data_IF_004279410903
#
_entry.id   IF_004279410903
#
_cell.length_a   1.000
_cell.length_b   1.000
_cell.length_c   1.000
_cell.angle_alpha   90.00
_cell.angle_beta   90.00
_cell.angle_gamma   90.00
#
_symmetry.space_group_name_H-M   'P 1'
#
loop_
_entity.id
_entity.type
_entity.pdbx_description
1 polymer ?
#
# COMPACT_ATOMS: atom_id res chain seq x y z
N UNK A 1 -1.00 32.47 5.73
CA UNK A 1 0.23 31.56 6.13
C UNK A 1 -0.29 29.80 5.30
N UNK A 2 -0.61 29.31 4.65
CA UNK A 2 -0.65 28.12 4.80
C UNK A 2 0.57 27.15 5.19
N UNK A 3 0.54 26.51 6.68
CA UNK A 3 1.88 25.77 6.98
C UNK A 3 1.63 24.56 5.89
N UNK A 4 2.63 24.43 5.51
CA UNK A 4 3.10 23.21 4.90
C UNK A 4 3.41 21.96 5.46
N UNK A 5 2.39 20.91 5.75
CA UNK A 5 2.43 20.14 6.77
C UNK A 5 3.32 19.10 5.92
N UNK A 6 3.90 19.30 4.76
CA UNK A 6 4.60 18.22 4.35
C UNK A 6 5.76 17.88 4.56
N UNK A 7 6.22 16.45 5.02
CA UNK A 7 8.02 16.09 5.51
C UNK A 7 8.06 15.50 4.79
N UNK A 8 9.05 15.69 3.78
CA UNK A 8 9.99 14.53 2.97
C UNK A 8 10.76 14.01 3.69
N UNK A 9 11.01 12.74 3.61
CA UNK A 9 11.73 11.53 4.02
C UNK A 9 12.63 11.09 2.95
N UNK A 10 14.58 10.85 3.12
CA UNK A 10 15.30 10.58 2.12
C UNK A 10 16.20 9.35 2.35
N UNK A 11 16.11 9.11 4.08
CA UNK A 11 16.80 8.58 4.71
C UNK A 11 15.85 7.87 6.07
N UNK A 12 16.38 6.59 6.22
CA UNK A 12 15.91 5.91 7.34
C UNK A 12 14.35 5.36 6.76
N UNK A 13 14.19 4.67 5.53
CA UNK A 13 12.98 4.20 5.05
C UNK A 13 12.29 3.51 5.65
N UNK A 14 13.03 2.65 6.37
CA UNK A 14 12.36 1.39 7.01
C UNK A 14 11.51 1.63 8.21
N UNK A 15 11.42 3.13 8.85
CA UNK A 15 10.49 3.18 9.29
C UNK A 15 8.98 3.40 8.75
N UNK A 16 8.21 2.87 10.27
CA UNK A 16 6.61 3.10 9.79
C UNK A 16 6.10 3.98 9.39
N UNK A 17 5.43 3.93 8.32
CA UNK A 17 4.17 5.27 8.08
C UNK A 17 2.80 4.83 7.80
N UNK A 18 2.18 5.23 8.42
CA UNK A 18 0.26 4.98 8.42
C UNK A 18 -0.19 6.33 7.73
N UNK A 19 -1.17 6.15 6.76
CA UNK A 19 -2.14 6.36 6.23
C UNK A 19 -3.27 5.99 6.62
N UNK A 20 -4.15 7.15 7.33
CA UNK A 20 -5.52 7.15 8.16
C UNK A 20 -6.80 7.85 7.30
N UNK A 21 -7.44 7.19 7.77
CA UNK A 21 -9.20 7.75 7.36
C UNK A 21 -9.77 7.72 8.54
N UNK A 22 -11.23 7.68 8.50
CA UNK A 22 -12.16 7.70 9.55
C UNK A 22 -12.77 6.29 10.28
N UNK A 23 -12.54 5.23 8.99
CA UNK A 23 -13.31 3.94 8.81
C UNK A 23 -11.60 2.56 8.31
N UNK A 24 -10.48 3.29 8.03
CA UNK A 24 -9.18 2.09 7.90
C UNK A 24 -8.40 2.84 8.44
N UNK A 25 -6.99 2.02 8.00
CA UNK A 25 -5.85 2.56 8.44
C UNK A 25 -4.79 1.46 7.50
N UNK A 26 -3.87 2.10 6.58
CA UNK A 26 -3.11 1.62 5.60
C UNK A 26 -1.75 1.85 6.71
N UNK A 27 -1.00 0.51 7.02
CA UNK A 27 0.06 0.45 7.53
C UNK A 27 1.55 0.14 6.69
N UNK A 28 2.09 0.68 6.57
CA UNK A 28 3.63 0.06 5.95
C UNK A 28 4.66 0.92 6.14
N UNK A 29 5.98 0.81 5.54
CA UNK A 29 7.27 1.83 5.52
C UNK A 29 7.22 2.66 4.80
N UNK A 30 8.20 3.36 5.35
CA UNK A 30 8.44 4.89 4.51
C UNK A 30 9.26 4.02 3.08
N UNK A 31 9.82 3.34 2.75
CA UNK A 31 9.89 3.02 1.72
C UNK A 31 9.09 2.31 0.70
N UNK A 32 8.22 2.56 0.81
CA UNK A 32 6.66 2.16 -0.03
C UNK A 32 6.45 0.69 0.42
N UNK A 33 7.09 -0.45 1.33
CA UNK A 33 6.90 -2.18 1.16
C UNK A 33 6.07 -2.36 2.47
N UNK A 34 5.47 -3.11 2.87
CA UNK A 34 4.83 -3.76 3.48
C UNK A 34 5.35 -5.19 4.28
N UNK A 35 6.72 -4.45 5.45
CA UNK A 35 7.20 -5.61 5.76
C UNK A 35 6.48 -6.11 6.90
N UNK A 36 6.52 -7.31 7.51
CA UNK A 36 6.21 -8.00 9.01
C UNK A 36 6.87 -7.10 10.06
N UNK A 37 5.36 -6.16 10.78
CA UNK A 37 5.63 -5.55 11.85
C UNK A 37 5.26 -5.20 13.24
N UNK A 38 4.81 -4.97 13.94
CA UNK A 38 3.98 -4.75 15.13
C UNK A 38 4.35 -5.58 16.14
N UNK A 39 3.79 -5.22 17.37
CA UNK A 39 4.13 -5.78 18.90
C UNK A 39 2.66 -6.40 19.32
N UNK A 40 1.62 -5.68 19.28
CA UNK A 40 0.27 -6.07 19.67
C UNK A 40 -0.25 -7.45 19.24
N UNK A 41 0.25 -7.44 18.15
CA UNK A 41 -0.25 -8.27 16.91
C UNK A 41 0.53 -8.68 16.23
N UNK A 42 2.35 -9.70 16.82
CA UNK A 42 3.51 -9.74 15.97
C UNK A 42 3.07 -10.43 14.53
N UNK A 43 3.99 -9.57 14.11
CA UNK A 43 4.56 -9.70 12.54
C UNK A 43 2.87 -9.25 11.60
N UNK A 44 1.85 -9.13 12.27
CA UNK A 44 0.76 -8.98 11.68
C UNK A 44 0.21 -7.17 11.37
N UNK A 45 0.83 -6.63 11.84
CA UNK A 45 -0.16 -5.01 11.79
C UNK A 45 0.45 -3.93 10.49
N UNK A 46 1.12 -4.75 9.97
CA UNK A 46 1.36 -3.85 8.31
C UNK A 46 -0.24 -4.44 7.82
N UNK A 47 0.21 -3.75 6.58
CA UNK A 47 -1.46 -4.17 5.44
C UNK A 47 -2.44 -2.76 5.50
N UNK A 48 -3.58 -3.45 4.77
CA UNK A 48 -4.96 -2.34 4.91
C UNK A 48 -5.72 -2.90 6.56
N UNK A 49 -6.07 -2.50 7.13
CA UNK A 49 -7.19 -2.79 8.13
C UNK A 49 -8.50 -1.42 8.20
N UNK A 50 -9.46 -2.64 8.18
CA UNK A 50 -11.21 -1.29 7.99
C UNK A 50 -11.31 -2.15 9.30
N UNK A 51 -11.33 -1.32 10.25
CA UNK A 51 -12.07 -1.50 11.96
C UNK A 51 -11.43 -2.44 12.71
N UNK A 52 -11.96 -3.66 12.70
CA UNK A 52 -11.17 -4.57 13.33
C UNK A 52 -10.29 -5.51 12.81
N UNK A 53 -10.98 -5.42 11.49
CA UNK A 53 -10.82 -6.40 10.37
C UNK A 53 -9.01 -6.23 9.47
N UNK A 54 -8.42 -7.02 9.11
CA UNK A 54 -7.24 -6.71 8.25
C UNK A 54 -7.67 -7.30 6.76
N UNK A 55 -7.88 -6.63 6.14
CA UNK A 55 -8.51 -6.69 4.83
C UNK A 55 -6.93 -7.36 3.45
N UNK A 56 -5.81 -6.68 3.77
CA UNK A 56 -5.12 -7.03 2.51
C UNK A 56 -3.70 -7.08 3.66
N UNK A 57 -2.81 -7.85 3.20
CA UNK A 57 -1.43 -7.85 3.83
C UNK A 57 -0.49 -6.66 3.11
N UNK A 58 -0.69 -6.08 1.61
CA UNK A 58 -0.34 -5.18 1.53
C UNK A 58 -0.35 -5.32 -0.51
N UNK A 59 0.28 -4.37 -1.08
CA UNK A 59 0.07 -4.23 -2.25
C UNK A 59 1.50 -4.06 -2.95
N UNK A 60 1.34 -4.66 -4.09
CA UNK A 60 2.95 -4.16 -5.01
C UNK A 60 2.20 -4.18 -6.55
N UNK A 61 3.35 -2.85 -7.41
CA UNK A 61 3.60 -2.51 -8.40
C UNK A 61 4.92 -3.36 -9.45
N UNK A 62 4.76 -3.27 -10.39
CA UNK A 62 5.68 -2.99 -11.07
C UNK A 62 5.19 -2.64 -12.63
N UNK A 63 6.28 -2.17 -13.28
CA UNK A 63 6.40 -1.05 -14.44
C UNK A 63 7.09 -1.46 -15.15
N UNK A 64 6.52 -1.89 -16.63
CA UNK A 64 7.28 -3.10 -17.68
C UNK A 64 7.89 -4.20 -16.63
N UNK A 65 7.52 -5.08 -16.00
CA UNK A 65 8.16 -6.44 -15.15
C UNK A 65 9.06 -5.67 -13.99
N UNK A 66 9.42 -4.49 -14.23
CA UNK A 66 10.40 -3.93 -13.01
C UNK A 66 9.73 -3.65 -11.80
N UNK A 67 9.77 -4.37 -10.67
CA UNK A 67 8.58 -3.83 -9.38
C UNK A 67 9.31 -2.96 -9.01
N UNK A 68 8.23 -2.17 -8.14
CA UNK A 68 8.49 -0.78 -7.55
C UNK A 68 8.64 -1.15 -5.98
N UNK A 69 10.36 -1.84 -5.91
CA UNK A 69 10.82 -1.95 -4.58
C UNK A 69 10.87 -1.23 -3.01
N UNK A 70 11.51 -0.27 -3.81
CA UNK A 70 12.48 0.77 -2.65
C UNK A 70 11.87 2.28 -3.50
N UNK A 71 11.57 3.00 -2.24
CA UNK A 71 11.52 4.26 -2.75
C UNK A 71 12.43 4.93 -2.36
N UNK A 72 12.92 6.13 -2.96
CA UNK A 72 13.93 6.64 -3.03
C UNK A 72 13.73 8.21 -2.08
N UNK A 73 12.42 8.30 -2.03
CA UNK A 73 11.81 9.29 -0.98
C UNK A 73 10.35 8.82 -0.69
N UNK A 74 10.24 9.17 0.94
CA UNK A 74 8.66 9.27 1.44
C UNK A 74 8.11 10.91 1.61
N UNK A 75 6.94 11.21 0.90
CA UNK A 75 6.20 12.50 1.26
C UNK A 75 4.83 12.26 2.55
N UNK A 76 5.03 12.83 3.48
CA UNK A 76 3.92 12.59 4.60
C UNK A 76 3.14 13.86 4.29
N UNK A 77 1.71 13.64 4.31
CA UNK A 77 0.74 14.85 4.48
C UNK A 77 -0.10 14.37 5.38
N UNK A 78 -0.80 15.31 5.85
CA UNK A 78 -2.28 14.64 7.05
C UNK A 78 -2.85 13.96 6.03
N UNK A 79 -3.33 13.69 4.78
CA UNK A 79 -4.58 13.55 4.35
C UNK A 79 -3.95 12.20 3.62
N UNK A 80 -2.53 12.23 2.60
CA UNK A 80 -2.17 10.95 2.24
C UNK A 80 -0.49 10.96 2.92
N UNK A 81 0.00 9.92 1.66
CA UNK A 81 1.62 9.48 1.60
C UNK A 81 2.27 9.23 0.64
N UNK A 82 2.90 9.57 -0.44
CA UNK A 82 3.18 9.81 -1.39
C UNK A 82 4.70 8.96 -1.64
N UNK A 83 4.74 8.07 -2.51
CA UNK A 83 6.05 7.35 -2.82
C UNK A 83 7.21 8.00 -3.86
N UNK A 84 8.04 8.05 -3.82
CA UNK A 84 8.82 8.32 -4.92
C UNK A 84 10.18 7.41 -5.63
N UNK A 85 9.85 7.05 -6.83
CA UNK A 85 10.69 6.23 -7.61
C UNK A 85 11.33 6.59 -8.26
N UNK A 86 12.93 6.59 -8.56
CA UNK A 86 13.73 6.86 -10.09
C UNK A 86 13.97 5.41 -10.50
N UNK A 87 13.65 5.35 -11.75
CA UNK A 87 13.60 4.12 -12.34
C UNK A 87 14.74 4.69 -13.23
N UNK A 88 16.01 4.77 -13.14
CA UNK A 88 17.06 5.54 -13.87
C UNK A 88 17.29 4.72 -15.43
N UNK A 89 17.16 3.39 -15.40
CA UNK A 89 17.73 2.42 -16.64
C UNK A 89 16.39 2.35 -17.64
N UNK A 90 14.78 2.70 -16.95
CA UNK A 90 13.41 2.60 -17.82
C UNK A 90 13.30 4.47 -18.13
N UNK A 91 14.27 5.18 -17.45
CA UNK A 91 13.77 6.63 -17.55
C UNK A 91 12.59 7.37 -17.09
N UNK A 92 12.22 6.68 -15.86
CA UNK A 92 10.93 7.05 -15.36
C UNK A 92 10.66 7.17 -14.54
N UNK A 93 10.09 8.23 -13.69
CA UNK A 93 9.83 8.99 -12.59
C UNK A 93 8.35 8.38 -11.93
N UNK A 94 8.11 7.69 -11.17
CA UNK A 94 6.99 6.79 -10.85
C UNK A 94 6.25 7.87 -9.40
N UNK A 95 5.59 8.39 -9.14
CA UNK A 95 5.08 8.35 -7.59
C UNK A 95 3.54 7.95 -7.52
N UNK A 96 3.91 7.29 -6.49
CA UNK A 96 3.11 5.84 -6.27
C UNK A 96 1.98 7.61 -4.63
N UNK A 97 0.81 8.26 -4.93
CA UNK A 97 0.11 8.46 -4.08
C UNK A 97 -1.13 7.35 -3.09
N UNK A 98 -1.13 7.28 -1.54
CA UNK A 98 -2.18 6.92 -1.22
C UNK A 98 -2.69 7.37 -0.03
N UNK A 99 -3.80 7.54 -0.02
CA UNK A 99 -5.07 7.63 0.80
C UNK A 99 -6.25 7.38 1.15
N UNK A 100 -7.05 7.30 2.44
CA UNK A 100 -7.90 6.75 2.91
C UNK A 100 -9.07 7.61 3.42
N UNK A 101 -10.45 7.66 2.28
CA UNK A 101 -11.52 8.76 2.11
C UNK A 101 -12.08 8.43 3.61
N UNK A 102 -12.73 9.10 3.85
CA UNK A 102 -13.58 9.33 4.99
C UNK A 102 -14.88 8.31 4.76
N UNK A 103 -15.10 7.99 5.79
CA UNK A 103 -16.38 6.52 6.28
C UNK A 103 -16.17 5.61 5.17
N UNK A 104 -15.07 5.10 4.26
CA UNK A 104 -14.69 4.14 3.18
C UNK A 104 -13.71 3.60 4.25
N UNK A 105 -13.95 2.10 4.66
CA UNK A 105 -13.09 0.92 4.68
C UNK A 105 -11.84 0.37 4.08
N UNK A 106 -11.40 1.24 2.78
CA UNK A 106 -10.65 0.55 1.74
C UNK A 106 -9.62 2.29 1.34
N UNK A 107 -8.57 2.34 0.87
CA UNK A 107 -7.53 2.97 0.31
C UNK A 107 -7.96 3.14 -1.45
N UNK A 108 -7.25 4.20 -1.45
CA UNK A 108 -6.99 4.69 -2.93
C UNK A 108 -5.48 4.79 -3.23
N UNK A 109 -5.60 4.67 -4.43
CA UNK A 109 -3.58 4.51 -4.90
C UNK A 109 -3.71 5.03 -6.07
N UNK A 110 -2.96 6.02 -6.26
CA UNK A 110 -2.83 6.97 -7.32
C UNK A 110 -1.48 6.71 -7.86
N UNK A 111 -0.95 6.35 -9.22
CA UNK A 111 0.09 5.83 -9.56
C UNK A 111 0.22 7.40 -10.97
N UNK A 112 1.44 8.58 -10.56
CA UNK A 112 1.41 9.10 -11.50
C UNK A 112 2.89 8.35 -12.06
N UNK A 113 3.12 8.65 -13.63
CA UNK A 113 3.98 7.97 -14.16
C UNK A 113 4.58 8.94 -15.32
N UNK A 114 5.68 9.31 -14.54
CA UNK A 114 6.70 10.61 -15.83
C UNK A 114 7.59 10.32 -17.13
N UNK A 115 7.15 10.12 -18.00
CA UNK A 115 8.22 9.64 -18.84
C UNK A 115 9.33 10.50 -19.18
N UNK A 116 10.49 10.36 -18.85
CA UNK A 116 11.48 11.23 -18.76
C UNK A 116 12.81 11.08 -20.34
N UNK A 117 11.94 10.31 -21.06
CA UNK A 117 12.57 10.35 -22.55
C UNK A 117 11.98 11.54 -23.40
N UNK A 118 12.90 12.05 -24.72
CA UNK A 118 11.78 12.79 -25.46
C UNK A 118 10.84 12.13 -25.95
N UNK A 119 10.57 10.88 -26.50
CA UNK A 119 9.93 9.91 -27.30
C UNK A 119 8.74 9.87 -26.44
N UNK A 120 7.74 9.81 -26.79
CA UNK A 120 6.22 8.97 -26.06
C UNK A 120 6.74 7.34 -26.24
N UNK A 121 5.68 6.64 -25.31
CA UNK A 121 6.29 5.34 -24.54
C UNK A 121 4.93 4.40 -24.47
N UNK A 122 4.34 3.59 -24.81
CA UNK A 122 3.78 2.98 -23.53
C UNK A 122 4.39 1.87 -22.63
N UNK A 123 3.68 1.85 -21.44
CA UNK A 123 4.41 1.09 -20.57
C UNK A 123 3.24 0.13 -19.38
N UNK A 124 3.91 -0.79 -19.33
CA UNK A 124 2.55 -1.92 -18.73
C UNK A 124 3.02 -1.47 -17.09
N UNK A 125 1.76 -1.64 -16.43
CA UNK A 125 1.53 -1.63 -15.12
C UNK A 125 0.98 -2.59 -14.79
N UNK A 126 1.70 -3.77 -13.82
CA UNK A 126 1.31 -4.63 -13.25
C UNK A 126 1.11 -4.48 -11.70
N UNK A 127 -0.01 -5.18 -11.25
CA UNK A 127 -0.63 -4.29 -9.52
C UNK A 127 -0.89 -5.97 -9.20
N UNK A 128 -0.35 -6.17 -7.64
CA UNK A 128 -0.37 -7.76 -7.02
C UNK A 128 -1.05 -7.05 -5.85
N UNK A 129 -1.76 -7.76 -4.89
CA UNK A 129 -2.59 -7.64 -3.59
C UNK A 129 -2.09 -8.79 -3.19
N UNK A 130 -1.34 -8.95 -1.79
CA UNK A 130 -1.40 -9.68 -1.00
C UNK A 130 -2.71 -10.16 0.08
N UNK A 131 -3.25 -10.71 -0.10
CA UNK A 131 -4.41 -10.84 0.83
C UNK A 131 -4.02 -11.73 1.96
N UNK A 132 -4.42 -11.05 3.24
CA UNK A 132 -4.45 -11.71 4.39
C UNK A 132 -5.49 -11.07 5.60
N UNK A 133 -7.12 -11.85 4.99
CA UNK A 133 -8.17 -11.43 5.80
C UNK A 133 -8.69 -12.36 6.80
N UNK A 134 -8.30 -11.14 7.88
CA UNK A 134 -8.32 -11.71 9.54
C UNK A 134 -8.81 -10.54 10.23
N UNK A 135 -9.46 -11.15 11.40
CA UNK A 135 -9.81 -10.34 12.69
C UNK A 135 -8.61 -10.29 14.15
N UNK A 136 -8.70 -9.29 14.78
CA UNK A 136 -7.49 -8.66 15.43
C UNK A 136 -7.82 -10.01 16.39
N UNK A 137 -8.84 -10.53 16.79
CA UNK A 137 -8.99 -11.67 17.74
C UNK A 137 -8.27 -13.05 16.83
N UNK A 138 -8.30 -13.02 16.07
CA UNK A 138 -7.96 -14.52 15.42
C UNK A 138 -6.45 -14.16 15.16
N UNK A 139 -5.94 -12.87 14.76
CA UNK A 139 -4.48 -12.36 14.85
C UNK A 139 -3.83 -12.49 16.14
N UNK A 140 -4.58 -12.61 17.30
CA UNK A 140 -3.96 -13.11 18.88
C UNK A 140 -4.51 -14.36 18.83
N UNK A 141 -4.65 -15.31 18.25
CA UNK A 141 -4.64 -17.00 18.91
C UNK A 141 -6.01 -17.11 19.34
N UNK A 142 -7.23 -16.10 19.70
CA UNK A 142 -7.76 -16.09 20.80
C UNK A 142 -8.95 -16.72 21.05
N UNK A 143 -9.72 -17.01 19.30
CA UNK A 143 -10.47 -17.68 18.78
C UNK A 143 -10.52 -19.11 18.87
N UNK A 144 -9.28 -19.49 18.38
CA UNK A 144 -9.09 -21.18 18.42
C UNK A 144 -9.63 -21.51 16.49
N UNK A 145 -9.01 -20.52 15.82
CA UNK A 145 -9.79 -20.48 14.78
C UNK A 145 -8.43 -20.70 13.91
N UNK A 146 -8.59 -21.77 13.28
CA UNK A 146 -7.45 -21.76 11.70
C UNK A 146 -7.47 -21.09 10.76
N UNK A 147 -6.40 -19.89 10.68
CA UNK A 147 -6.53 -18.59 9.57
C UNK A 147 -6.86 -19.63 8.12
N UNK A 148 -7.73 -19.45 8.06
CA UNK A 148 -8.00 -19.65 6.40
C UNK A 148 -7.34 -19.41 5.67
N UNK A 149 -7.60 -20.38 4.24
CA UNK A 149 -6.52 -19.92 3.10
C UNK A 149 -7.10 -18.75 2.41
N UNK A 150 -7.29 -17.40 2.17
CA UNK A 150 -8.03 -16.17 1.28
C UNK A 150 -8.17 -17.18 -0.53
N UNK A 151 -9.39 -17.09 -0.41
CA UNK A 151 -9.33 -17.46 -2.05
C UNK A 151 -9.66 -15.84 -3.17
N UNK A 152 -8.70 -16.09 -3.86
CA UNK A 152 -9.43 -14.90 -4.93
C UNK A 152 -9.90 -15.04 -5.79
N UNK A 153 -10.90 -14.55 -6.53
CA UNK A 153 -11.57 -14.74 -7.33
C UNK A 153 -11.62 -12.85 -8.24
N UNK A 154 -11.83 -13.28 -9.90
CA UNK A 154 -11.62 -12.19 -10.81
C UNK A 154 -13.10 -12.05 -11.20
N UNK A 155 -13.95 -10.90 -10.89
CA UNK A 155 -14.92 -10.69 -11.58
C UNK A 155 -14.95 -10.15 -12.68
N UNK A 156 -15.22 -10.57 -13.98
CA UNK A 156 -15.15 -9.66 -15.36
C UNK A 156 -16.44 -8.82 -15.41
N UNK A 157 -17.62 -8.88 -15.11
CA UNK A 157 -18.36 -7.91 -15.19
C UNK A 157 -18.27 -7.21 -14.24
N UNK A 158 -17.65 -6.71 -12.91
CA UNK A 158 -17.47 -6.30 -12.17
C UNK A 158 -16.08 -5.22 -12.40
N UNK A 159 -15.24 -6.06 -13.36
CA UNK A 159 -14.07 -5.82 -12.90
C UNK A 159 -13.09 -5.55 -12.25
N UNK A 160 -12.89 -6.49 -10.75
CA UNK A 160 -12.95 -6.27 -10.24
C UNK A 160 -12.28 -7.97 -9.42
N UNK A 161 -11.19 -7.46 -8.47
CA UNK A 161 -10.88 -8.95 -7.75
C UNK A 161 -11.30 -9.24 -6.30
N UNK A 162 -11.77 -9.74 -5.73
CA UNK A 162 -12.89 -10.35 -4.58
C UNK A 162 -11.74 -11.30 -4.24
N UNK A 163 -12.00 -11.15 -2.77
CA UNK A 163 -10.86 -12.22 -1.46
C UNK A 163 -11.90 -12.50 -0.66
N UNK A 164 -12.08 -13.77 -0.36
CA UNK A 164 -12.85 -14.09 0.99
C UNK A 164 -11.61 -15.23 2.07
N UNK A 165 -12.02 -15.28 2.94
CA UNK A 165 -11.36 -16.03 3.94
C UNK A 165 -12.65 -17.41 4.20
#
# INVERSE_FOLDING_TARGET
>A
MRSDYRVYRYEHLEAPVVTAGSAAVLIGAQNGLFPDMGYTVSGEMGGLWAGERKVCDGFFFAIDDVPLTQADACEIHPALTAFHYRMQKEQLHVVRSQFIPDGVGGCVIELTIENLRPAPRMVEVSYTVRTDIMTVAAAHGEDGMELGRDVGEYDEKEQAFFARD
#
